data_IF_460133990348
#
_entry.id   IF_460133990348
#
_cell.length_a   1.000
_cell.length_b   1.000
_cell.length_c   1.000
_cell.angle_alpha   90.00
_cell.angle_beta   90.00
_cell.angle_gamma   90.00
#
_symmetry.space_group_name_H-M   'P 1'
#
loop_
_entity.id
_entity.type
_entity.pdbx_description
1 polymer ?
#
# COMPACT_ATOMS: atom_id res chain seq x y z
N UNK A 1 38.19 8.13 -15.21
CA UNK A 1 39.20 7.14 -15.16
C UNK A 1 39.20 6.44 -14.22
N UNK A 2 38.10 6.42 -13.06
CA UNK A 2 38.01 5.18 -12.12
C UNK A 2 37.81 3.70 -13.29
N UNK A 3 37.44 3.63 -13.77
CA UNK A 3 36.75 2.64 -14.62
C UNK A 3 37.98 2.33 -15.66
N UNK A 4 38.74 3.06 -15.88
CA UNK A 4 40.38 2.42 -16.65
C UNK A 4 40.91 2.12 -15.38
N UNK A 5 41.40 2.58 -14.33
CA UNK A 5 41.47 1.60 -12.86
C UNK A 5 41.08 0.58 -12.74
N UNK A 6 40.15 0.48 -12.43
CA UNK A 6 39.44 -1.27 -12.30
C UNK A 6 39.62 -2.17 -13.23
N UNK A 7 39.50 -2.07 -14.56
CA UNK A 7 40.05 -2.62 -15.67
C UNK A 7 41.49 -3.09 -16.05
N UNK A 8 42.10 -2.28 -15.54
CA UNK A 8 43.94 -2.29 -15.35
C UNK A 8 43.51 -3.50 -14.28
N UNK A 9 43.09 -3.05 -13.01
CA UNK A 9 43.12 -3.78 -11.57
C UNK A 9 42.49 -5.32 -12.02
N UNK A 10 41.74 -5.74 -13.05
CA UNK A 10 41.23 -6.99 -13.29
C UNK A 10 41.90 -7.73 -14.46
N UNK A 11 43.10 -6.92 -14.94
CA UNK A 11 44.14 -7.44 -16.03
C UNK A 11 45.13 -7.53 -15.81
N UNK A 12 45.57 -7.37 -14.38
CA UNK A 12 46.83 -6.70 -13.42
C UNK A 12 47.88 -8.35 -14.13
N UNK A 13 46.89 -9.56 -13.94
CA UNK A 13 48.00 -10.29 -14.16
C UNK A 13 48.52 -10.75 -15.46
N UNK A 14 47.75 -10.34 -16.54
CA UNK A 14 48.21 -10.11 -17.81
C UNK A 14 49.41 -9.40 -18.24
N UNK A 15 48.81 -8.10 -17.70
CA UNK A 15 49.82 -6.82 -17.69
C UNK A 15 51.06 -7.51 -17.24
N UNK A 16 51.00 -7.66 -16.17
CA UNK A 16 51.88 -8.31 -15.70
C UNK A 16 52.90 -9.44 -16.20
N UNK A 17 52.48 -9.95 -16.99
CA UNK A 17 53.01 -11.08 -17.48
C UNK A 17 53.31 -10.47 -19.33
N UNK A 18 52.97 -9.06 -19.74
CA UNK A 18 53.45 -8.78 -20.79
C UNK A 18 54.88 -7.78 -20.43
N UNK A 19 54.74 -7.58 -19.43
CA UNK A 19 56.50 -6.92 -18.75
C UNK A 19 57.31 -8.02 -18.65
N UNK A 20 56.78 -9.20 -17.89
CA UNK A 20 57.57 -10.42 -17.95
C UNK A 20 58.15 -10.82 -19.30
N UNK A 21 57.49 -10.95 -19.90
CA UNK A 21 58.14 -11.22 -21.42
C UNK A 21 58.65 -10.46 -21.88
N UNK A 22 58.09 -9.22 -22.11
CA UNK A 22 59.38 -8.10 -22.51
C UNK A 22 60.42 -7.86 -21.93
N UNK A 23 60.91 -8.32 -20.23
CA UNK A 23 62.04 -8.15 -20.08
C UNK A 23 62.62 -9.54 -20.43
N UNK A 24 62.19 -10.65 -20.40
CA UNK A 24 62.96 -11.99 -20.73
C UNK A 24 63.66 -12.16 -22.62
N UNK A 25 62.87 -11.20 -23.61
CA UNK A 25 63.21 -10.73 -24.61
C UNK A 25 64.18 -9.79 -24.92
N UNK A 26 64.27 -8.93 -23.68
CA UNK A 26 65.15 -8.14 -23.67
C UNK A 26 67.10 -8.34 -23.13
N UNK A 27 66.67 -9.55 -22.37
CA UNK A 27 68.02 -10.43 -21.87
C UNK A 27 68.16 -11.20 -22.78
N UNK A 28 67.69 -11.90 -23.99
CA UNK A 28 68.19 -13.17 -24.93
C UNK A 28 68.17 -11.94 -25.54
N UNK A 29 67.98 -11.18 -26.23
CA UNK A 29 68.52 -10.09 -27.22
C UNK A 29 69.92 -9.44 -26.84
N UNK A 30 70.04 -8.79 -25.57
CA UNK A 30 71.47 -8.65 -24.84
C UNK A 30 72.19 -9.62 -25.06
N UNK A 31 71.96 -10.86 -24.90
CA UNK A 31 72.93 -12.29 -24.95
C UNK A 31 73.51 -12.50 -26.12
N UNK A 32 72.93 -12.21 -27.44
CA UNK A 32 72.96 -12.31 -28.55
C UNK A 32 73.44 -11.02 -29.30
N UNK A 33 73.77 -9.99 -28.62
CA UNK A 33 74.10 -9.10 -29.60
C UNK A 33 73.80 -7.98 -30.61
N UNK A 34 71.97 -8.83 -30.77
CA UNK A 34 71.63 -8.48 -31.79
C UNK A 34 71.11 -6.52 -31.60
N UNK A 35 70.88 -6.07 -33.22
CA UNK A 35 70.59 -4.61 -33.12
C UNK A 35 69.34 -4.27 -32.46
N UNK A 36 69.46 -3.40 -31.20
CA UNK A 36 68.82 -2.55 -30.22
C UNK A 36 67.33 -2.09 -31.08
N UNK A 37 67.44 -1.80 -32.21
CA UNK A 37 66.93 -1.63 -33.20
C UNK A 37 65.52 -2.47 -34.01
N UNK A 38 66.07 -3.53 -33.64
CA UNK A 38 65.03 -5.14 -33.84
C UNK A 38 64.30 -5.25 -32.89
N UNK A 39 64.89 -5.20 -31.67
CA UNK A 39 63.86 -4.96 -30.53
C UNK A 39 62.81 -3.70 -30.21
N UNK A 40 63.43 -3.05 -30.27
CA UNK A 40 61.85 -1.87 -30.42
C UNK A 40 61.28 -1.80 -31.26
N UNK A 41 61.63 -2.05 -32.75
CA UNK A 41 60.44 -2.47 -33.66
C UNK A 41 59.37 -3.44 -32.99
N UNK A 42 60.02 -4.56 -32.77
CA UNK A 42 59.01 -6.06 -32.37
C UNK A 42 58.38 -5.56 -31.32
N UNK A 43 58.36 -4.43 -29.86
CA UNK A 43 58.27 -3.86 -28.88
C UNK A 43 57.00 -2.87 -29.32
N UNK A 44 57.46 -2.09 -30.35
CA UNK A 44 56.38 -1.11 -31.05
C UNK A 44 55.26 -2.16 -31.49
N UNK A 45 54.91 -2.95 -32.22
CA UNK A 45 54.29 -4.15 -32.83
C UNK A 45 53.50 -4.25 -31.57
N UNK A 46 53.92 -5.40 -30.81
CA UNK A 46 53.49 -5.78 -29.22
C UNK A 46 52.12 -4.84 -28.73
N UNK A 47 53.14 -3.84 -28.79
CA UNK A 47 52.06 -2.60 -27.91
C UNK A 47 51.48 -2.12 -28.93
N UNK A 48 51.36 -2.08 -30.03
CA UNK A 48 50.16 -1.57 -30.85
C UNK A 48 48.91 -2.91 -30.99
N UNK A 49 49.11 -3.82 -30.72
CA UNK A 49 48.47 -5.20 -31.27
C UNK A 49 47.80 -4.74 -29.63
N UNK A 50 48.60 -5.03 -28.59
CA UNK A 50 48.00 -5.09 -27.12
C UNK A 50 46.49 -4.02 -26.92
N UNK A 51 47.36 -2.84 -27.62
CA UNK A 51 46.74 -1.56 -27.45
C UNK A 51 45.47 -1.43 -28.00
N UNK A 52 45.04 -2.45 -29.53
CA UNK A 52 43.81 -2.52 -30.34
C UNK A 52 43.29 -3.62 -29.56
N UNK A 53 43.51 -4.81 -28.79
CA UNK A 53 42.87 -5.73 -28.43
C UNK A 53 42.34 -4.88 -26.42
N UNK A 54 43.30 -4.40 -25.98
CA UNK A 54 42.73 -4.01 -25.05
C UNK A 54 41.43 -2.78 -24.91
N UNK A 55 42.02 -1.77 -26.21
CA UNK A 55 40.27 -1.21 -26.71
C UNK A 55 39.25 -1.44 -27.25
N UNK A 56 39.20 -2.30 -27.63
CA UNK A 56 37.45 -3.88 -27.78
C UNK A 56 37.22 -3.86 -26.64
N UNK A 57 38.03 -4.93 -25.76
CA UNK A 57 37.70 -5.05 -24.69
C UNK A 57 37.22 -4.09 -23.85
N UNK A 58 37.83 -2.84 -22.86
CA UNK A 58 37.58 -1.89 -22.60
C UNK A 58 36.39 -1.15 -23.08
N UNK A 59 35.85 -0.74 -24.14
CA UNK A 59 34.81 -0.67 -24.97
C UNK A 59 33.73 -1.85 -24.07
N UNK A 60 33.72 -3.03 -24.61
CA UNK A 60 32.90 -4.11 -24.57
C UNK A 60 32.64 -4.22 -22.92
N UNK A 61 33.19 -4.15 -21.83
CA UNK A 61 33.56 -3.98 -20.32
C UNK A 61 32.08 -2.98 -19.93
N UNK A 62 32.96 -1.76 -20.37
CA UNK A 62 32.18 0.09 -20.66
C UNK A 62 30.48 -0.20 -20.71
N UNK A 63 30.07 -0.80 -21.93
CA UNK A 63 28.95 -0.98 -22.29
C UNK A 63 27.99 -2.23 -21.42
N UNK A 64 28.39 -2.81 -20.95
CA UNK A 64 28.44 -4.33 -20.06
C UNK A 64 28.18 -3.95 -18.53
N UNK A 65 29.14 -2.97 -18.37
CA UNK A 65 28.82 -2.32 -16.97
C UNK A 65 27.56 -1.18 -16.76
N UNK A 66 27.21 -0.34 -17.72
CA UNK A 66 26.31 0.57 -18.20
C UNK A 66 24.91 -0.77 -18.16
N UNK A 67 24.68 -1.37 -18.87
CA UNK A 67 23.61 -2.19 -19.45
C UNK A 67 23.34 -2.97 -17.75
N UNK A 68 24.07 -3.60 -16.84
CA UNK A 68 23.78 -3.90 -15.46
C UNK A 68 23.96 -2.74 -14.54
N UNK A 69 24.22 -1.45 -14.62
CA UNK A 69 23.36 -0.94 -14.13
C UNK A 69 21.81 -0.28 -14.42
N UNK A 70 21.41 -0.24 -15.61
CA UNK A 70 20.43 0.39 -16.05
C UNK A 70 19.66 -1.02 -15.73
N UNK A 71 19.52 -2.19 -15.75
CA UNK A 71 19.13 -2.93 -15.33
C UNK A 71 18.44 -3.63 -13.76
N UNK A 72 20.02 -2.73 -12.72
CA UNK A 72 19.65 -3.02 -11.47
C UNK A 72 18.26 -1.83 -11.07
N UNK A 73 18.04 -0.97 -11.68
CA UNK A 73 17.34 -0.24 -11.42
C UNK A 73 15.76 -0.87 -12.21
N UNK A 74 15.81 -1.51 -13.19
CA UNK A 74 14.65 -2.44 -13.60
C UNK A 74 14.32 -3.53 -12.94
N UNK A 75 15.43 -4.80 -12.45
CA UNK A 75 15.14 -5.73 -11.87
C UNK A 75 13.91 -5.65 -11.01
N UNK A 76 13.56 -4.81 -11.11
CA UNK A 76 12.28 -4.75 -10.01
C UNK A 76 10.77 -5.48 -10.27
N UNK A 77 11.04 -5.15 -11.38
CA UNK A 77 9.78 -5.83 -12.23
C UNK A 77 9.69 -7.40 -13.16
N UNK A 78 10.86 -7.29 -14.39
CA UNK A 78 11.50 -8.25 -15.21
C UNK A 78 12.90 -8.82 -14.90
N UNK A 79 12.96 -10.22 -15.00
CA UNK A 79 14.11 -10.73 -15.24
C UNK A 79 14.57 -11.18 -16.53
N UNK A 80 13.90 -10.65 -17.69
CA UNK A 80 14.07 -11.57 -19.62
C UNK A 80 14.99 -10.78 -19.99
N UNK A 81 15.90 -9.36 -19.69
CA UNK A 81 16.82 -8.81 -20.49
C UNK A 81 18.18 -9.09 -20.03
N UNK A 82 18.27 -10.12 -19.48
CA UNK A 82 19.79 -10.80 -18.99
C UNK A 82 20.49 -10.31 -20.34
N UNK A 83 22.30 -9.07 -19.77
CA UNK A 83 23.05 -9.24 -21.26
C UNK A 83 23.83 -10.91 -21.48
N UNK A 84 23.97 -10.99 -22.71
CA UNK A 84 24.71 -12.39 -23.04
C UNK A 84 25.55 -12.73 -22.82
N UNK A 85 25.99 -13.67 -22.16
CA UNK A 85 26.63 -14.46 -21.49
C UNK A 85 28.28 -14.63 -22.17
N UNK A 86 29.50 -14.17 -22.05
CA UNK A 86 30.18 -13.98 -22.70
C UNK A 86 31.57 -15.48 -22.14
N UNK A 87 31.77 -15.82 -20.76
CA UNK A 87 32.42 -16.29 -19.58
C UNK A 87 31.48 -17.35 -18.92
N UNK A 88 32.02 -18.30 -18.98
CA UNK A 88 31.56 -19.34 -18.26
C UNK A 88 30.95 -19.00 -16.58
N UNK A 89 31.96 -18.22 -16.16
CA UNK A 89 31.35 -17.85 -14.61
C UNK A 89 30.49 -17.26 -14.86
N UNK A 90 29.97 -16.11 -15.63
CA UNK A 90 28.90 -15.08 -15.71
C UNK A 90 27.65 -15.92 -16.27
N UNK A 91 27.80 -17.05 -16.89
CA UNK A 91 26.79 -18.38 -17.00
C UNK A 91 26.32 -18.82 -15.38
N UNK A 92 27.29 -19.19 -15.27
CA UNK A 92 27.18 -19.74 -13.58
C UNK A 92 26.10 -18.82 -12.62
N UNK A 93 26.57 -17.57 -12.75
CA UNK A 93 26.10 -16.28 -12.25
C UNK A 93 24.41 -16.10 -12.43
N UNK A 94 24.59 -16.16 -13.71
CA UNK A 94 22.93 -15.71 -14.43
C UNK A 94 21.84 -17.16 -13.98
N UNK A 95 22.52 -18.19 -13.91
CA UNK A 95 22.12 -19.20 -13.61
C UNK A 95 21.61 -19.65 -12.04
N UNK A 96 22.18 -18.53 -10.79
CA UNK A 96 22.07 -18.64 -9.85
C UNK A 96 21.04 -17.44 -9.68
N UNK A 97 21.25 -16.20 -10.49
CA UNK A 97 20.40 -14.82 -10.30
C UNK A 97 18.97 -15.82 -10.65
N UNK A 98 18.92 -16.17 -11.80
CA UNK A 98 17.39 -16.93 -12.58
C UNK A 98 16.97 -18.11 -11.24
N UNK A 99 17.50 -18.66 -10.64
CA UNK A 99 16.76 -20.07 -9.60
C UNK A 99 16.39 -18.70 -8.38
N UNK A 100 17.38 -17.96 -8.28
CA UNK A 100 16.84 -16.67 -7.15
C UNK A 100 15.73 -15.94 -7.51
N UNK A 101 15.60 -15.92 -8.76
CA UNK A 101 14.28 -14.87 -9.50
C UNK A 101 13.06 -15.52 -9.17
N UNK A 102 13.22 -17.34 -9.88
CA UNK A 102 12.19 -18.05 -9.95
C UNK A 102 11.87 -18.73 -8.47
N UNK A 103 12.34 -18.77 -7.67
CA UNK A 103 11.98 -18.79 -6.06
C UNK A 103 11.78 -17.39 -5.68
N UNK A 104 11.88 -16.37 -5.77
CA UNK A 104 11.15 -15.23 -4.94
C UNK A 104 9.72 -14.96 -6.03
N UNK A 105 9.55 -15.46 -7.24
CA UNK A 105 8.08 -15.27 -7.95
C UNK A 105 7.17 -16.51 -7.84
N UNK A 106 7.69 -17.58 -7.08
CA UNK A 106 7.23 -18.56 -6.60
C UNK A 106 6.52 -17.96 -4.99
N UNK A 107 7.64 -17.51 -4.61
CA UNK A 107 7.42 -17.52 -2.91
C UNK A 107 6.14 -16.38 -2.92
N UNK A 108 6.02 -15.34 -3.88
CA UNK A 108 5.35 -14.60 -4.53
C UNK A 108 3.68 -15.01 -4.65
N UNK A 109 3.70 -16.00 -5.54
CA UNK A 109 2.54 -16.58 -5.92
C UNK A 109 2.18 -17.01 -4.99
N UNK A 110 2.79 -17.82 -4.17
CA UNK A 110 1.93 -18.68 -3.27
C UNK A 110 1.81 -18.38 -2.23
N UNK A 111 2.01 -16.30 -1.64
CA UNK A 111 1.77 -15.58 -0.83
C UNK A 111 0.80 -15.63 -1.40
N UNK A 112 0.43 -14.44 -2.81
CA UNK A 112 -0.84 -13.94 -3.30
C UNK A 112 -1.92 -15.14 -3.20
N UNK A 113 -1.71 -16.57 -3.24
CA UNK A 113 -2.80 -17.79 -3.55
C UNK A 113 -3.26 -17.88 -2.32
N UNK A 114 -2.41 -17.93 -0.86
CA UNK A 114 -2.74 -18.37 0.64
C UNK A 114 -3.72 -16.59 0.79
N UNK A 115 -3.56 -15.70 0.12
CA UNK A 115 -3.92 -14.29 0.58
C UNK A 115 -5.46 -14.40 0.24
N UNK A 116 -5.57 -14.86 -1.32
CA UNK A 116 -6.73 -15.01 -1.86
C UNK A 116 -7.50 -16.07 -1.46
N UNK A 117 -7.09 -17.14 -0.42
CA UNK A 117 -7.96 -18.30 -0.37
C UNK A 117 -8.43 -17.81 1.23
N UNK A 118 -7.75 -17.45 1.68
CA UNK A 118 -8.10 -16.58 2.81
C UNK A 118 -9.25 -15.58 3.03
N UNK A 119 -9.44 -14.76 1.54
CA UNK A 119 -10.24 -13.73 1.34
C UNK A 119 -11.38 -13.97 0.92
N UNK A 120 -11.48 -15.42 0.29
CA UNK A 120 -12.26 -16.23 0.12
C UNK A 120 -12.99 -17.06 0.98
N UNK A 121 -12.33 -17.81 1.80
CA UNK A 121 -13.29 -18.39 3.14
C UNK A 121 -13.36 -17.52 3.69
N UNK A 122 -12.83 -16.45 4.61
CA UNK A 122 -13.87 -14.95 5.16
C UNK A 122 -14.82 -14.76 4.88
N UNK A 123 -14.88 -14.39 3.33
CA UNK A 123 -16.07 -14.33 2.39
C UNK A 123 -17.41 -15.23 2.89
N UNK A 124 -16.90 -16.33 2.66
CA UNK A 124 -17.67 -17.60 2.63
C UNK A 124 -18.20 -17.43 4.05
N UNK A 125 -17.76 -17.00 5.00
CA UNK A 125 -17.67 -17.39 6.15
C UNK A 125 -18.49 -16.02 6.63
N UNK A 126 -18.54 -15.14 6.68
CA UNK A 126 -19.50 -13.69 6.77
C UNK A 126 -20.38 -14.16 6.20
N UNK A 127 -20.66 -14.90 4.96
CA UNK A 127 -22.25 -14.92 4.26
C UNK A 127 -22.98 -16.08 5.38
N UNK A 128 -21.78 -17.02 5.47
CA UNK A 128 -22.62 -17.89 6.19
C UNK A 128 -23.33 -17.25 7.57
N UNK A 129 -22.82 -16.44 8.69
CA UNK A 129 -23.02 -15.40 9.79
C UNK A 129 -23.91 -15.01 9.33
N UNK A 130 -24.54 -13.77 8.02
CA UNK A 130 -25.47 -13.16 7.95
C UNK A 130 -26.99 -13.86 8.03
N UNK A 131 -26.89 -14.92 7.49
CA UNK A 131 -27.96 -16.17 7.55
C UNK A 131 -28.29 -16.35 9.48
N UNK A 132 -27.90 -16.94 10.07
CA UNK A 132 -28.36 -17.02 11.77
C UNK A 132 -28.61 -15.43 12.10
N UNK A 133 -27.73 -14.37 12.10
CA UNK A 133 -28.12 -13.27 12.20
C UNK A 133 -29.83 -12.45 11.74
N UNK A 134 -29.76 -12.88 10.25
CA UNK A 134 -31.11 -12.43 10.04
C UNK A 134 -32.32 -13.28 10.60
N UNK A 135 -32.00 -14.68 10.84
CA UNK A 135 -33.64 -15.38 11.47
C UNK A 135 -33.14 -14.98 13.15
N UNK A 136 -32.31 -14.55 14.10
CA UNK A 136 -32.38 -13.93 15.14
C UNK A 136 -33.30 -12.90 15.04
N UNK A 137 -32.81 -11.97 14.07
CA UNK A 137 -33.26 -10.50 13.88
C UNK A 137 -34.62 -10.60 13.70
N UNK A 138 -35.25 -11.59 12.79
CA UNK A 138 -36.62 -11.94 12.37
C UNK A 138 -37.57 -12.76 13.55
N UNK A 139 -36.88 -13.32 14.18
CA UNK A 139 -37.71 -13.82 15.41
C UNK A 139 -37.55 -12.64 16.81
N UNK A 140 -36.82 -11.97 16.77
CA UNK A 140 -36.42 -10.98 17.73
C UNK A 140 -37.68 -9.83 17.58
N UNK A 141 -38.04 -9.01 16.49
CA UNK A 141 -38.81 -8.18 15.76
C UNK A 141 -40.41 -8.69 16.35
N UNK A 142 -40.58 -10.44 16.06
CA UNK A 142 -42.23 -10.52 16.75
C UNK A 142 -42.35 -10.30 17.90
N UNK A 143 -41.72 -9.71 18.74
CA UNK A 143 -41.30 -9.60 19.93
C UNK A 143 -41.12 -8.45 20.61
N UNK A 144 -42.15 -7.42 20.93
CA UNK A 144 -41.70 -6.33 21.88
C UNK A 144 -41.61 -5.98 23.42
N UNK A 145 -40.47 -7.00 23.49
CA UNK A 145 -39.81 -6.79 25.07
C UNK A 145 -38.98 -6.19 25.17
N UNK A 146 -38.47 -5.56 26.32
CA UNK A 146 -36.97 -4.67 26.67
C UNK A 146 -36.39 -5.65 26.34
N UNK A 147 -36.13 -7.14 26.67
CA UNK A 147 -35.38 -7.79 26.34
C UNK A 147 -34.92 -8.02 24.76
N UNK A 148 -35.84 -8.33 23.82
CA UNK A 148 -35.78 -8.24 22.73
C UNK A 148 -34.90 -7.16 22.41
N UNK A 149 -35.42 -5.51 22.67
CA UNK A 149 -34.43 -4.18 22.42
C UNK A 149 -33.20 -4.29 22.69
N UNK A 150 -33.27 -5.06 23.67
CA UNK A 150 -31.41 -5.29 24.26
C UNK A 150 -30.60 -6.26 23.04
N UNK A 151 -31.29 -7.13 23.03
CA UNK A 151 -30.99 -8.43 21.84
C UNK A 151 -30.76 -7.92 20.84
N UNK A 152 -31.25 -7.32 20.42
CA UNK A 152 -31.24 -6.23 18.74
C UNK A 152 -30.45 -5.81 18.90
N UNK A 153 -30.04 -4.80 19.64
CA UNK A 153 -28.56 -4.16 19.89
C UNK A 153 -27.78 -4.91 19.81
N UNK A 154 -27.56 -5.40 20.58
CA UNK A 154 -26.11 -6.39 20.50
C UNK A 154 -25.81 -7.35 19.22
N UNK A 155 -27.39 -7.57 18.55
CA UNK A 155 -27.35 -8.32 17.17
C UNK A 155 -26.90 -7.65 15.88
N UNK A 156 -26.90 -6.06 15.96
CA UNK A 156 -26.85 -4.88 15.27
C UNK A 156 -25.17 -4.61 15.14
N UNK A 157 -24.75 -4.72 16.78
CA UNK A 157 -22.91 -4.86 16.89
C UNK A 157 -22.65 -5.50 16.26
N UNK A 158 -22.74 -7.11 16.55
CA UNK A 158 -22.43 -8.24 15.90
C UNK A 158 -22.38 -8.11 14.11
N UNK A 159 -23.38 -7.39 13.49
CA UNK A 159 -24.02 -7.00 12.11
C UNK A 159 -22.56 -6.03 11.65
N UNK A 160 -22.33 -5.39 12.61
CA UNK A 160 -21.32 -4.09 12.21
C UNK A 160 -19.84 -4.89 12.17
N UNK A 161 -19.54 -5.59 13.27
CA UNK A 161 -18.21 -6.24 13.37
C UNK A 161 -17.82 -7.11 12.15
N UNK A 162 -18.79 -7.62 11.64
CA UNK A 162 -19.13 -9.00 10.43
C UNK A 162 -18.55 -8.03 9.11
N UNK A 163 -19.67 -6.95 9.30
CA UNK A 163 -19.13 -5.89 8.30
C UNK A 163 -17.84 -5.16 7.91
N UNK A 164 -17.35 -4.69 9.39
CA UNK A 164 -15.63 -4.48 9.30
C UNK A 164 -14.96 -5.78 9.26
N UNK A 165 -14.62 -6.20 9.33
CA UNK A 165 -14.09 -7.60 8.79
C UNK A 165 -13.83 -8.13 7.45
N UNK A 166 -15.17 -7.70 6.61
CA UNK A 166 -15.11 -8.10 5.15
C UNK A 166 -14.96 -6.31 4.82
N UNK A 167 -15.14 -5.53 5.31
CA UNK A 167 -14.23 -4.27 4.56
C UNK A 167 -12.92 -3.89 4.67
N UNK A 168 -12.35 -4.54 5.81
CA UNK A 168 -11.00 -4.75 6.34
C UNK A 168 -10.45 -5.52 5.08
N UNK A 169 -10.98 -7.19 4.86
CA UNK A 169 -9.98 -7.99 4.18
C UNK A 169 -10.22 -7.59 2.51
N UNK A 170 -11.41 -6.35 2.01
CA UNK A 170 -11.60 -6.07 1.08
C UNK A 170 -10.73 -4.98 0.87
N UNK A 171 -10.26 -3.84 1.58
CA UNK A 171 -9.65 -2.74 1.25
C UNK A 171 -7.94 -3.50 1.35
N UNK A 172 -7.91 -4.85 1.69
CA UNK A 172 -6.43 -5.07 1.83
C UNK A 172 -6.31 -6.23 0.33
N UNK A 173 -7.18 -6.65 -0.61
CA UNK A 173 -7.14 -6.86 -1.89
C UNK A 173 -6.48 -6.17 -2.67
N UNK A 174 -5.17 -6.09 -2.86
CA UNK A 174 -4.83 -4.99 -4.33
C UNK A 174 -5.84 -4.72 -5.61
N UNK A 175 -6.98 -5.64 -5.48
CA UNK A 175 -7.66 -5.77 -6.59
C UNK A 175 -9.50 -5.00 -6.65
N UNK A 176 -9.19 -4.08 -5.49
CA UNK A 176 -10.86 -3.64 -5.34
C UNK A 176 -11.31 -2.91 -6.56
N UNK A 177 -12.09 -2.96 -7.07
CA UNK A 177 -12.57 -2.44 -8.21
C UNK A 177 -13.47 -2.03 -7.58
N UNK A 178 -13.04 0.07 -7.39
CA UNK A 178 -13.80 0.94 -7.12
C UNK A 178 -14.99 1.50 -8.11
N UNK A 179 -15.77 1.57 -8.14
CA UNK A 179 -17.03 2.03 -8.80
C UNK A 179 -17.28 3.35 -9.06
N UNK A 180 -16.69 4.85 -9.59
CA UNK A 180 -16.35 5.70 -9.48
C UNK A 180 -17.26 6.45 -10.03
N UNK A 181 -18.54 7.18 -9.49
CA UNK A 181 -19.60 7.83 -10.32
C UNK A 181 -20.06 8.80 -9.68
N UNK A 182 -20.93 9.71 -10.40
CA UNK A 182 -21.61 10.55 -9.78
C UNK A 182 -22.38 10.64 -8.82
N UNK A 183 -22.85 10.50 -7.31
CA UNK A 183 -23.62 10.64 -6.73
C UNK A 183 -24.27 11.41 -6.22
N UNK A 184 -25.98 11.21 -5.89
CA UNK A 184 -26.40 11.95 -4.70
C UNK A 184 -25.83 12.13 -3.50
N UNK A 185 -25.27 13.03 -2.61
CA UNK A 185 -24.66 12.66 -1.59
C UNK A 185 -25.99 12.57 -0.40
N UNK A 186 -27.23 12.94 -0.42
CA UNK A 186 -28.55 12.93 0.19
C UNK A 186 -29.09 11.46 0.40
N UNK A 187 -28.94 10.72 -0.83
CA UNK A 187 -28.80 9.18 -1.06
C UNK A 187 -28.14 8.21 -0.14
N UNK A 188 -27.16 8.58 0.08
CA UNK A 188 -26.11 7.91 0.67
C UNK A 188 -26.37 7.95 2.20
N UNK A 189 -26.75 9.52 2.43
CA UNK A 189 -26.73 10.20 3.95
C UNK A 189 -28.03 9.44 4.02
N UNK A 190 -29.37 9.24 3.85
CA UNK A 190 -30.53 9.13 3.98
C UNK A 190 -30.48 7.27 4.05
N UNK A 191 -29.77 6.61 3.66
CA UNK A 191 -29.37 5.38 3.55
C UNK A 191 -28.99 4.73 5.17
N UNK A 192 -27.84 5.61 5.10
CA UNK A 192 -26.92 5.14 6.63
C UNK A 192 -27.78 5.87 7.59
N UNK A 193 -28.55 6.72 7.47
CA UNK A 193 -29.65 7.48 8.86
C UNK A 193 -30.67 6.48 8.98
N UNK A 194 -31.49 5.59 7.90
CA UNK A 194 -32.11 4.57 8.38
C UNK A 194 -31.83 3.09 8.46
N UNK A 195 -30.70 3.08 8.55
CA UNK A 195 -30.21 2.09 9.28
C UNK A 195 -30.29 2.14 10.72
N UNK A 196 -29.80 3.64 11.08
CA UNK A 196 -29.53 4.06 12.55
C UNK A 196 -30.83 4.69 12.80
N UNK A 197 -31.98 4.91 12.90
CA UNK A 197 -33.07 5.47 12.95
C UNK A 197 -33.34 4.86 14.17
N UNK A 198 -33.51 3.56 14.56
CA UNK A 198 -34.38 3.19 15.86
C UNK A 198 -33.29 3.52 17.16
N UNK A 199 -31.95 3.52 16.83
CA UNK A 199 -30.96 3.92 17.47
C UNK A 199 -31.07 5.28 18.29
N UNK A 200 -31.06 6.47 17.17
CA UNK A 200 -31.70 7.48 17.14
C UNK A 200 -32.79 8.20 18.16
N UNK A 201 -33.87 7.41 18.05
CA UNK A 201 -35.23 7.12 18.47
C UNK A 201 -35.14 6.29 20.10
N UNK A 202 -34.32 5.51 20.10
CA UNK A 202 -34.85 4.94 21.18
C UNK A 202 -33.38 5.89 22.60
N UNK A 203 -32.55 6.46 21.80
CA UNK A 203 -31.33 7.50 22.48
C UNK A 203 -32.07 8.48 23.21
N UNK A 204 -33.16 8.98 22.06
CA UNK A 204 -33.39 10.36 22.62
C UNK A 204 -32.44 11.31 21.72
N UNK A 205 -31.60 11.30 21.07
CA UNK A 205 -30.75 12.11 20.13
C UNK A 205 -31.67 12.77 19.28
N UNK A 206 -31.05 14.00 19.17
CA UNK A 206 -31.71 14.77 18.12
C UNK A 206 -31.07 14.70 16.85
N UNK A 207 -31.36 14.65 15.37
CA UNK A 207 -30.82 14.14 14.09
C UNK A 207 -31.33 15.47 13.81
N UNK A 208 -30.60 16.40 13.60
CA UNK A 208 -29.98 17.72 12.84
C UNK A 208 -29.73 17.46 11.16
N UNK A 209 -30.73 17.34 10.04
CA UNK A 209 -29.97 16.76 9.07
C UNK A 209 -31.19 17.95 8.06
N UNK A 210 -30.58 18.62 7.52
CA UNK A 210 -31.30 19.28 6.18
C UNK A 210 -30.48 18.57 4.45
N UNK A 211 -31.72 18.50 3.57
CA UNK A 211 -31.02 17.97 2.49
C UNK A 211 -29.78 18.94 2.01
N UNK A 212 -28.42 18.37 1.34
CA UNK A 212 -27.27 19.38 1.12
C UNK A 212 -27.37 19.90 -0.07
N UNK A 213 -28.21 18.58 -0.98
CA UNK A 213 -28.25 19.17 -2.54
C UNK A 213 -27.10 19.23 -2.85
N UNK A 214 -26.22 18.35 -3.05
CA UNK A 214 -24.60 17.63 -3.48
C UNK A 214 -24.56 16.88 -4.33
N UNK A 215 -23.77 16.82 -5.35
CA UNK A 215 -23.45 15.45 -6.41
C UNK A 215 -21.31 15.22 -5.80
N UNK A 216 -21.18 14.25 -5.81
CA UNK A 216 -20.00 13.91 -5.27
C UNK A 216 -19.65 12.67 -6.33
N UNK A 217 -17.95 13.04 -6.77
CA UNK A 217 -17.29 11.91 -7.81
C UNK A 217 -16.87 10.47 -6.33
N UNK A 218 -17.59 9.37 -6.39
CA UNK A 218 -17.01 8.57 -5.31
C UNK A 218 -18.16 7.50 -5.69
N UNK A 219 -17.49 6.31 -5.01
CA UNK A 219 -18.14 4.90 -4.70
C UNK A 219 -19.05 4.80 -3.61
N UNK A 220 -20.39 4.90 -3.98
CA UNK A 220 -21.14 4.69 -3.06
C UNK A 220 -21.55 3.92 -1.90
N UNK A 221 -21.13 2.37 -1.56
CA UNK A 221 -20.90 1.09 -1.32
C UNK A 221 -19.86 1.90 0.08
N UNK A 222 -18.93 2.33 -0.84
CA UNK A 222 -17.49 2.87 0.13
C UNK A 222 -18.07 3.97 0.85
N UNK A 223 -18.81 4.88 0.55
CA UNK A 223 -18.85 6.23 1.27
C UNK A 223 -20.04 6.10 2.31
N UNK A 224 -20.81 5.22 1.82
CA UNK A 224 -22.06 4.42 2.83
C UNK A 224 -21.45 3.98 3.91
N UNK A 225 -20.32 2.87 4.10
CA UNK A 225 -19.51 2.35 5.52
C UNK A 225 -19.25 3.32 5.98
N UNK A 226 -18.47 4.48 5.23
CA UNK A 226 -17.69 5.12 6.32
C UNK A 226 -19.06 6.35 7.24
N UNK A 227 -20.18 6.85 6.00
CA UNK A 227 -21.20 7.20 7.10
C UNK A 227 -21.81 6.47 8.04
N UNK A 228 -22.13 5.46 7.91
CA UNK A 228 -22.48 4.07 9.03
C UNK A 228 -21.90 4.31 10.04
N UNK A 229 -20.04 4.39 9.84
CA UNK A 229 -19.23 4.14 10.36
C UNK A 229 -19.02 5.49 11.70
N UNK A 230 -19.38 6.52 11.02
CA UNK A 230 -18.79 7.97 11.21
C UNK A 230 -20.52 8.06 12.46
N UNK A 231 -21.51 7.74 11.96
CA UNK A 231 -23.25 7.83 12.87
C UNK A 231 -23.04 6.69 13.71
N UNK A 232 -22.55 5.63 13.96
CA UNK A 232 -22.10 4.58 14.64
C UNK A 232 -21.41 5.26 16.21
N UNK A 233 -20.51 5.77 15.57
CA UNK A 233 -19.38 6.51 16.87
C UNK A 233 -20.29 7.54 17.51
N UNK A 234 -20.70 8.40 16.36
CA UNK A 234 -21.79 9.86 17.07
C UNK A 234 -22.88 8.97 18.23
N UNK A 235 -23.49 8.47 17.54
CA UNK A 235 -24.49 7.64 19.03
C UNK A 235 -23.68 6.83 19.74
N UNK A 236 -22.93 6.20 19.82
CA UNK A 236 -21.74 5.51 20.68
C UNK A 236 -21.17 6.20 21.84
N UNK A 237 -20.86 7.18 21.57
CA UNK A 237 -20.52 8.21 22.10
C UNK A 237 -21.41 9.55 23.07
N UNK A 238 -22.60 10.21 21.82
CA UNK A 238 -23.54 10.98 22.41
C UNK A 238 -24.34 10.18 23.76
N UNK A 239 -24.55 10.33 24.83
CA UNK A 239 -25.50 9.71 25.58
C UNK A 239 -26.97 10.92 25.69
N UNK A 240 -26.63 12.17 25.56
CA UNK A 240 -27.82 13.27 25.47
C UNK A 240 -27.63 14.21 24.59
N UNK A 241 -28.33 14.97 23.88
CA UNK A 241 -27.84 15.81 22.99
C UNK A 241 -28.65 15.60 21.54
N UNK A 242 -27.59 16.28 20.26
CA UNK A 242 -28.00 15.75 18.76
C UNK A 242 -26.43 15.15 18.11
N UNK A 243 -27.02 15.29 16.62
CA UNK A 243 -26.36 14.32 16.00
C UNK A 243 -26.35 15.47 14.79
N UNK A 244 -25.59 16.04 14.27
CA UNK A 244 -25.63 17.10 12.98
C UNK A 244 -25.20 16.33 11.72
N UNK A 245 -25.67 16.62 10.52
CA UNK A 245 -25.25 16.45 9.46
C UNK A 245 -25.42 18.02 8.37
N UNK A 246 -23.96 18.75 8.14
CA UNK A 246 -24.26 19.63 7.49
C UNK A 246 -22.99 19.83 6.27
N UNK A 247 -22.94 20.32 4.98
CA UNK A 247 -21.80 20.80 4.25
C UNK A 247 -20.96 21.96 3.96
N UNK A 248 -20.06 22.28 4.16
CA UNK A 248 -19.30 23.32 4.42
C UNK A 248 -18.88 23.28 2.77
N UNK A 249 -18.64 24.79 2.40
CA UNK A 249 -17.91 24.68 1.13
C UNK A 249 -16.53 24.32 1.25
N UNK A 250 -16.02 23.99 -0.05
CA UNK A 250 -16.63 23.59 -1.49
C UNK A 250 -17.68 22.38 -1.26
N UNK A 251 -17.21 21.16 -0.72
CA UNK A 251 -17.66 20.19 -0.82
C UNK A 251 -17.00 19.42 0.13
N UNK A 252 -17.35 19.68 1.47
CA UNK A 252 -17.25 19.27 2.70
C UNK A 252 -18.09 18.65 3.71
N UNK A 253 -18.56 17.49 3.85
CA UNK A 253 -18.87 17.05 4.87
C UNK A 253 -18.53 16.87 6.18
N UNK A 254 -19.49 17.18 6.73
CA UNK A 254 -19.73 17.56 8.23
C UNK A 254 -20.38 16.53 9.20
N UNK A 255 -20.09 15.91 9.97
CA UNK A 255 -20.79 15.33 10.82
C UNK A 255 -20.28 15.77 12.29
N UNK A 256 -21.11 15.92 12.67
CA UNK A 256 -21.09 16.63 14.24
C UNK A 256 -21.75 16.24 15.37
N UNK A 257 -21.04 15.93 16.30
CA UNK A 257 -22.10 15.28 17.91
C UNK A 257 -22.04 15.63 18.86
N UNK A 258 -22.48 16.24 19.68
CA UNK A 258 -22.54 16.55 20.85
C UNK A 258 -22.12 15.62 22.52
N UNK A 259 -21.34 14.63 21.85
CA UNK A 259 -21.29 13.41 23.05
C UNK A 259 -19.89 14.05 23.74
N UNK A 260 -19.46 13.16 24.53
CA UNK A 260 -17.82 13.31 25.34
C UNK A 260 -16.60 13.72 25.03
N UNK A 261 -16.34 13.87 23.34
CA UNK A 261 -15.69 14.35 23.04
C UNK A 261 -14.53 13.66 23.36
N UNK A 262 -13.14 13.85 22.36
CA UNK A 262 -12.11 13.20 22.87
C UNK A 262 -10.27 13.75 22.61
N UNK A 263 -9.96 13.34 23.92
CA UNK A 263 -9.12 14.18 24.58
C UNK A 263 -7.38 15.05 23.60
N UNK A 264 -7.53 16.16 23.59
CA UNK A 264 -6.40 16.52 23.09
C UNK A 264 -5.29 15.91 22.32
N UNK A 265 -4.62 14.65 23.38
CA UNK A 265 -3.47 13.95 23.07
C UNK A 265 -4.01 12.76 22.16
N UNK A 266 -5.21 11.87 22.33
CA UNK A 266 -5.68 11.36 21.93
C UNK A 266 -5.86 11.61 20.31
N UNK A 267 -6.28 12.92 19.98
CA UNK A 267 -6.98 13.16 18.91
C UNK A 267 -6.43 12.83 17.55
N UNK A 268 -4.70 13.40 17.26
CA UNK A 268 -3.83 12.60 16.40
C UNK A 268 -3.91 11.36 15.97
N UNK A 269 -4.33 10.39 17.13
CA UNK A 269 -4.26 8.93 16.61
C UNK A 269 -5.71 8.50 16.08
N UNK A 270 -6.86 9.12 16.33
CA UNK A 270 -7.74 8.34 16.38
C UNK A 270 -7.68 7.71 15.27
N UNK A 271 -6.94 7.82 14.21
CA UNK A 271 -7.19 7.09 12.87
C UNK A 271 -6.20 6.17 12.85
N UNK A 272 -5.41 5.83 13.92
CA UNK A 272 -4.34 4.66 13.61
C UNK A 272 -5.10 3.86 14.43
N UNK A 273 -4.22 2.33 13.12
CA UNK A 273 -4.53 0.91 13.75
C UNK A 273 -5.24 0.45 14.57
N UNK A 274 -5.73 -0.21 15.23
CA UNK A 274 -6.06 -0.65 16.44
C UNK A 274 -6.31 0.50 17.96
N UNK A 275 -6.42 1.91 17.56
CA UNK A 275 -6.03 2.78 18.42
C UNK A 275 -7.66 2.98 19.48
N UNK A 276 -7.38 2.59 20.34
CA UNK A 276 -8.49 3.08 21.30
C UNK A 276 -8.28 4.07 22.10
N UNK A 277 -8.74 4.79 22.52
CA UNK A 277 -7.83 5.91 23.31
C UNK A 277 -8.32 5.96 24.83
N UNK A 278 -8.29 7.05 25.80
CA UNK A 278 -8.57 6.87 27.83
C UNK A 278 -9.84 5.86 26.95
N UNK A 279 -10.89 6.87 27.04
CA UNK A 279 -12.57 6.20 27.23
C UNK A 279 -12.51 5.30 26.48
N UNK A 280 -11.62 4.71 25.42
CA UNK A 280 -12.58 3.54 24.95
C UNK A 280 -11.35 2.22 25.80
N UNK A 281 -10.41 2.08 26.63
CA UNK A 281 -9.81 1.40 27.32
C UNK A 281 -10.50 1.54 28.35
N UNK A 282 -10.98 2.37 29.36
CA UNK A 282 -12.35 1.91 30.04
C UNK A 282 -13.67 1.11 29.71
N UNK A 283 -13.89 1.60 28.37
CA UNK A 283 -14.74 0.43 27.87
C UNK A 283 -14.13 -0.61 26.84
N UNK A 284 -13.73 -1.84 27.61
CA UNK A 284 -12.91 -2.41 26.70
C UNK A 284 -13.53 -3.77 25.54
N UNK A 285 -14.44 -3.20 24.77
CA UNK A 285 -15.24 -3.06 23.87
C UNK A 285 -14.73 -2.91 22.64
N UNK A 286 -14.06 -1.99 22.63
CA UNK A 286 -13.32 -0.78 21.07
C UNK A 286 -12.25 -2.07 20.69
N UNK A 287 -13.14 -1.72 19.23
CA UNK A 287 -11.40 -2.61 18.02
C UNK A 287 -10.65 -1.67 17.90
N UNK A 288 -10.52 -0.33 17.85
CA UNK A 288 -9.83 0.89 17.14
C UNK A 288 -9.83 0.25 15.64
N UNK A 289 -10.64 -0.21 15.19
CA UNK A 289 -10.63 -0.08 13.16
C UNK A 289 -11.43 0.41 12.59
N UNK A 290 -12.09 0.77 13.54
CA UNK A 290 -13.30 1.78 12.25
C UNK A 290 -13.04 2.72 11.84
N UNK A 291 -12.71 3.93 12.51
CA UNK A 291 -11.55 5.03 12.39
C UNK A 291 -10.75 5.06 11.14
N UNK A 292 -9.82 3.80 11.33
CA UNK A 292 -8.69 3.16 10.69
C UNK A 292 -9.21 2.95 9.01
N UNK A 293 -10.33 2.42 9.24
CA UNK A 293 -10.87 1.85 7.81
C UNK A 293 -11.37 3.10 7.45
N UNK A 294 -12.11 4.04 8.19
CA UNK A 294 -12.95 5.05 7.24
C UNK A 294 -11.25 6.19 6.33
N UNK A 295 -10.94 6.76 7.32
CA UNK A 295 -9.30 7.08 7.15
C UNK A 295 -8.87 6.39 5.47
N UNK A 296 -8.71 4.84 5.45
CA UNK A 296 -8.24 4.20 4.19
C UNK A 296 -9.08 4.51 3.10
N UNK A 297 -10.53 4.19 3.58
CA UNK A 297 -11.57 4.18 2.05
C UNK A 297 -11.02 5.46 1.66
N UNK A 298 -11.28 7.07 2.69
CA UNK A 298 -11.31 8.29 1.92
C UNK A 298 -10.13 8.30 1.27
N UNK A 299 -9.02 7.95 1.91
CA UNK A 299 -7.26 7.97 0.98
C UNK A 299 -7.72 7.21 -0.01
N UNK A 300 -8.27 6.34 -0.82
CA UNK A 300 -8.11 5.00 -1.42
C UNK A 300 -9.37 5.75 -2.50
N UNK A 301 -10.53 6.18 -1.98
CA UNK A 301 -11.42 7.29 -2.83
C UNK A 301 -11.22 8.66 -2.88
N UNK A 302 -9.30 8.70 -2.82
CA UNK A 302 -8.96 10.41 -2.93
C UNK A 302 -9.74 11.60 -2.15
N UNK A 303 -10.54 11.58 -1.24
CA UNK A 303 -10.91 12.31 -0.14
C UNK A 303 -10.24 12.58 1.28
N UNK A 304 -10.26 13.45 1.59
CA UNK A 304 -9.46 13.52 2.79
C UNK A 304 -10.10 13.67 4.35
N UNK A 305 -10.40 13.17 5.42
CA UNK A 305 -10.93 12.89 6.57
C UNK A 305 -10.23 13.67 7.34
N UNK A 306 -10.86 14.88 8.20
CA UNK A 306 -10.50 15.36 9.40
C UNK A 306 -11.12 15.31 10.79
N UNK A 307 -10.58 15.40 11.93
CA UNK A 307 -11.41 15.61 13.00
C UNK A 307 -11.15 16.52 13.78
N UNK A 308 -12.39 17.29 14.44
CA UNK A 308 -11.73 18.26 15.73
C UNK A 308 -12.80 18.06 16.93
N UNK A 309 -12.60 17.62 18.02
CA UNK A 309 -12.92 17.67 19.14
C UNK A 309 -12.77 18.16 20.72
N UNK A 310 -13.58 18.45 21.29
CA UNK A 310 -13.24 19.09 22.67
C UNK A 310 -13.98 17.99 23.89
N UNK A 311 -13.30 17.71 24.91
CA UNK A 311 -13.73 17.09 25.80
C UNK A 311 -15.34 17.92 26.46
N UNK A 312 -16.39 17.15 26.60
CA UNK A 312 -17.42 17.15 27.03
C UNK A 312 -18.38 18.30 25.87
N UNK A 313 -17.63 18.48 24.35
CA UNK A 313 -18.12 19.17 23.45
C UNK A 313 -18.95 18.53 22.48
N UNK A 314 -18.09 17.05 22.42
CA UNK A 314 -18.36 16.40 21.51
C UNK A 314 -17.31 16.14 20.07
N UNK A 315 -17.11 16.13 19.26
CA UNK A 315 -16.53 15.09 17.96
C UNK A 315 -17.01 15.87 16.57
N UNK A 316 -16.22 16.16 15.92
CA UNK A 316 -17.04 16.92 14.44
C UNK A 316 -15.76 16.07 13.79
N UNK A 317 -16.28 15.59 12.58
CA UNK A 317 -16.13 14.55 11.82
C UNK A 317 -15.97 15.18 10.05
N UNK A 318 -15.21 15.76 9.37
CA UNK A 318 -14.85 16.78 8.30
C UNK A 318 -14.17 15.49 7.04
N UNK A 319 -15.22 15.45 5.66
CA UNK A 319 -14.84 14.67 5.15
C UNK A 319 -14.65 15.82 3.60
N UNK A 320 -13.08 15.99 3.45
CA UNK A 320 -13.28 16.86 2.13
C UNK A 320 -13.54 15.66 0.67
N UNK A 321 -14.44 16.27 -0.03
CA UNK A 321 -14.93 15.50 -0.98
C UNK A 321 -14.65 15.88 -2.42
N UNK A 322 -14.18 17.76 -1.83
CA UNK A 322 -13.40 18.41 -3.60
C UNK A 322 -12.39 17.39 -3.53
N UNK A 323 -12.40 16.87 -4.90
CA UNK A 323 -11.61 16.61 -5.35
C UNK A 323 -10.87 16.68 -6.68
N UNK A 324 -9.32 17.18 -6.99
CA UNK A 324 -9.21 17.27 -8.01
C UNK A 324 -9.08 16.59 -9.07
N UNK A 325 -9.38 17.05 -10.16
CA UNK A 325 -9.69 16.27 -11.46
C UNK A 325 -8.74 14.60 -11.18
N UNK A 326 -8.47 14.00 -10.76
CA UNK A 326 -7.48 12.69 -11.17
C UNK A 326 -7.13 12.87 -12.64
N UNK A 327 -6.47 13.31 -13.11
CA UNK A 327 -5.74 12.64 -14.81
C UNK A 327 -5.28 11.03 -14.29
N UNK A 328 -6.06 10.48 -14.72
CA UNK A 328 -5.49 8.94 -14.86
C UNK A 328 -5.05 8.75 -16.21
N UNK A 329 -3.26 8.62 -15.77
CA UNK A 329 -2.62 7.98 -16.58
C UNK A 329 -2.29 6.86 -17.20
#
# INVERSE_FOLDING_TARGET
MKMLQEYIKYHKKSVGLFFAFSFIFIIVFALYRLPAAAVLYGMAICLFVGGVVCGRDLISFRKRHQALQYLVEEIKVTSRHLPKVENLLEADYQEVLKALYDEKQQITNDMNHKYTDLVEYYTLWVHQIKTPISAMRLQLQGEDSDRSRELLEELQRIEQYVEMVLTYLRLDAGSTDYVLREYDLDDIIKQALRKHASQFIRKKIKLEYTPLNCKVLSDEKWLLFVIEQLLSNALKYTRSGSVSITLEAPKTLCIQDTGIGVAPEDLPRIFEKGFTGYNGRNDKKASGIGLYLCRRICDNLGHKIYAASEVDEGTLIRIDLSRDAMKFE
#
